data_IF_077577353223
#
_entry.id   IF_077577353223
#
_cell.length_a   1.000
_cell.length_b   1.000
_cell.length_c   1.000
_cell.angle_alpha   90.00
_cell.angle_beta   90.00
_cell.angle_gamma   90.00
#
_symmetry.space_group_name_H-M   'P 1'
#
loop_
_entity.id
_entity.type
_entity.pdbx_description
1 polymer ?
#
# COMPACT_ATOMS: atom_id res chain seq x y z
N UNK A 1 26.86 17.11 -30.69
CA UNK A 1 27.16 16.80 -29.56
C UNK A 1 25.14 16.66 -29.22
N UNK A 2 24.58 15.67 -29.22
CA UNK A 2 23.46 15.42 -29.40
C UNK A 2 23.04 15.11 -28.35
N UNK A 3 22.16 16.09 -27.22
CA UNK A 3 21.81 16.21 -25.61
C UNK A 3 20.63 15.53 -25.55
N UNK A 4 21.02 14.08 -25.13
CA UNK A 4 20.04 13.23 -25.13
C UNK A 4 19.47 13.90 -23.28
N UNK A 5 18.11 14.01 -23.89
CA UNK A 5 17.54 14.83 -22.51
C UNK A 5 17.19 13.28 -21.63
N UNK A 6 17.61 13.72 -20.61
CA UNK A 6 17.24 12.65 -19.58
C UNK A 6 15.72 12.70 -19.47
N UNK A 7 14.85 11.76 -19.78
CA UNK A 7 13.63 11.50 -19.11
C UNK A 7 13.93 11.05 -18.37
N UNK A 8 13.39 11.70 -16.80
CA UNK A 8 13.52 11.18 -16.08
C UNK A 8 12.53 10.38 -15.27
N UNK A 9 12.75 9.05 -15.89
CA UNK A 9 11.48 7.70 -15.59
C UNK A 9 10.62 8.34 -14.76
N UNK A 10 9.28 7.90 -14.38
CA UNK A 10 8.22 8.19 -13.90
C UNK A 10 8.25 7.04 -12.72
N UNK A 11 9.05 7.37 -11.73
CA UNK A 11 9.61 6.08 -11.18
C UNK A 11 8.16 6.58 -9.81
N UNK A 12 8.22 5.36 -8.65
CA UNK A 12 7.33 5.80 -7.47
C UNK A 12 7.93 6.81 -6.60
N UNK A 13 7.83 7.56 -5.59
CA UNK A 13 8.11 8.03 -4.71
C UNK A 13 8.77 7.54 -3.50
N UNK A 14 8.00 6.36 -3.56
CA UNK A 14 8.62 5.14 -2.47
C UNK A 14 8.40 3.66 -3.44
N UNK A 15 9.12 2.97 -3.13
CA UNK A 15 9.17 1.52 -3.32
C UNK A 15 9.32 0.56 -2.91
N UNK A 16 8.65 -0.19 -2.08
CA UNK A 16 9.07 -1.94 -0.78
C UNK A 16 9.49 -2.94 -1.34
N UNK A 17 10.38 -3.21 -1.51
CA UNK A 17 10.73 -4.84 -1.44
C UNK A 17 11.09 -5.41 -0.19
N UNK A 18 10.10 -6.37 0.04
CA UNK A 18 10.24 -7.66 0.67
C UNK A 18 11.69 -8.48 0.71
N UNK A 19 12.81 -8.29 1.70
CA UNK A 19 13.68 -9.61 1.64
C UNK A 19 14.17 -9.81 3.55
N UNK A 20 14.48 -11.70 3.18
CA UNK A 20 14.62 -12.30 4.45
C UNK A 20 15.91 -11.97 5.27
N UNK A 21 16.81 -10.95 4.19
CA UNK A 21 17.92 -10.76 4.39
C UNK A 21 18.32 -9.36 4.50
N UNK A 22 18.23 -8.53 3.93
CA UNK A 22 18.10 -6.80 3.66
C UNK A 22 16.54 -6.43 4.35
N UNK A 23 15.64 -7.22 4.92
CA UNK A 23 14.75 -6.93 5.42
C UNK A 23 13.86 -5.51 4.36
N UNK A 24 13.07 -4.82 4.97
CA UNK A 24 12.27 -3.34 3.98
C UNK A 24 13.25 -2.95 3.73
N UNK A 25 13.56 -2.60 2.52
CA UNK A 25 14.22 -1.45 1.85
C UNK A 25 13.47 -0.84 0.69
N UNK A 26 13.34 0.42 0.66
CA UNK A 26 13.23 1.37 -0.21
C UNK A 26 13.99 1.13 -1.62
N UNK A 27 13.61 0.24 -2.75
CA UNK A 27 14.16 -0.07 -3.78
C UNK A 27 13.86 1.46 -5.01
N UNK A 28 12.87 2.23 -4.44
CA UNK A 28 13.27 3.43 -5.44
C UNK A 28 14.70 4.34 -5.14
N UNK A 29 14.81 5.27 -5.66
CA UNK A 29 16.26 6.22 -5.98
C UNK A 29 16.11 7.51 -4.77
N UNK A 30 14.92 7.06 -3.73
CA UNK A 30 14.74 8.48 -2.94
C UNK A 30 15.03 7.91 -1.87
N UNK A 31 15.19 6.69 -0.94
CA UNK A 31 15.63 6.55 -0.07
C UNK A 31 15.20 6.28 0.88
N UNK A 32 13.78 6.04 0.98
CA UNK A 32 12.74 6.28 2.02
C UNK A 32 12.54 5.40 3.35
N UNK A 33 12.99 5.48 4.41
CA UNK A 33 12.96 4.73 5.24
C UNK A 33 11.41 4.66 6.03
N UNK A 34 11.21 3.40 6.24
CA UNK A 34 10.14 3.00 6.76
C UNK A 34 10.58 2.36 8.60
N UNK A 35 9.37 2.51 9.30
CA UNK A 35 9.47 1.64 10.73
C UNK A 35 8.55 0.56 10.23
N UNK A 36 8.89 -0.71 10.81
CA UNK A 36 7.94 -1.97 11.20
C UNK A 36 7.86 -2.62 12.01
N UNK A 37 6.87 -3.15 12.46
CA UNK A 37 6.38 -4.05 14.16
C UNK A 37 5.80 -4.95 13.83
N UNK A 38 6.63 -6.32 14.03
CA UNK A 38 5.27 -7.51 14.08
C UNK A 38 5.59 -8.16 12.26
N UNK A 39 6.04 -7.27 11.45
CA UNK A 39 6.33 -7.93 10.18
C UNK A 39 7.21 -9.32 10.47
N UNK A 40 6.76 -10.22 9.70
CA UNK A 40 7.35 -11.58 9.42
C UNK A 40 7.75 -11.16 8.41
N UNK A 41 8.91 -11.29 7.70
CA UNK A 41 9.54 -11.53 6.05
C UNK A 41 9.79 -13.07 5.79
N UNK A 42 9.00 -12.97 5.10
CA UNK A 42 9.66 -14.58 4.01
C UNK A 42 10.19 -15.10 2.54
N UNK A 43 11.21 -14.80 2.45
CA UNK A 43 11.40 -14.57 1.29
C UNK A 43 11.26 -13.01 0.49
N UNK A 44 10.35 -12.98 -0.55
CA UNK A 44 9.85 -12.06 -1.46
C UNK A 44 8.75 -11.38 -0.85
N UNK A 45 8.08 -11.97 0.74
CA UNK A 45 6.62 -11.35 0.92
C UNK A 45 6.66 -10.78 2.57
N UNK A 46 6.05 -10.10 2.81
CA UNK A 46 5.71 -9.92 4.49
C UNK A 46 4.31 -10.52 4.83
N UNK A 47 4.73 -10.79 5.95
CA UNK A 47 3.27 -11.05 6.41
C UNK A 47 2.78 -10.32 7.68
N UNK A 48 1.79 -9.71 7.88
CA UNK A 48 0.76 -9.06 8.75
C UNK A 48 -0.23 -9.36 9.48
N UNK A 49 -0.18 -9.76 10.53
CA UNK A 49 -1.19 -10.49 11.33
C UNK A 49 -1.32 -8.58 12.58
N UNK A 50 -2.38 -8.61 12.98
CA UNK A 50 -3.55 -7.75 13.88
C UNK A 50 -2.96 -7.02 14.74
N UNK A 51 -1.59 -7.14 14.84
CA UNK A 51 -0.48 -6.22 15.34
C UNK A 51 0.63 -5.65 14.60
N UNK A 52 0.43 -6.03 13.25
CA UNK A 52 1.66 -5.65 12.62
C UNK A 52 1.42 -4.17 11.92
N UNK A 53 2.33 -3.58 11.68
CA UNK A 53 2.41 -2.45 10.57
C UNK A 53 3.89 -2.19 9.73
N UNK A 54 3.75 -1.79 8.77
CA UNK A 54 4.56 -0.97 8.16
C UNK A 54 4.12 0.57 8.10
N UNK A 55 5.10 1.17 8.39
CA UNK A 55 5.09 2.90 8.91
C UNK A 55 5.97 3.54 7.61
N UNK A 56 5.11 4.72 6.87
CA UNK A 56 6.41 4.91 5.69
C UNK A 56 6.05 6.71 6.35
N UNK A 57 6.67 7.14 7.28
CA UNK A 57 6.91 8.55 7.94
C UNK A 57 6.68 9.55 6.74
N UNK A 58 7.38 9.67 5.36
CA UNK A 58 7.66 10.27 4.57
C UNK A 58 6.57 11.15 4.31
N UNK A 59 5.44 10.43 3.95
CA UNK A 59 4.17 11.25 4.05
C UNK A 59 3.19 11.89 4.87
N UNK A 60 3.73 12.22 6.31
CA UNK A 60 3.21 12.58 7.33
C UNK A 60 2.93 13.86 6.75
N UNK A 61 1.98 14.59 7.08
CA UNK A 61 1.84 16.24 6.89
C UNK A 61 2.15 16.62 5.21
N UNK A 62 1.70 15.83 4.28
CA UNK A 62 2.06 16.35 3.24
C UNK A 62 0.76 16.39 1.94
N UNK A 63 0.97 17.43 1.56
CA UNK A 63 -0.29 17.89 0.62
C UNK A 63 -0.20 16.67 -0.54
N UNK A 64 -0.72 15.82 -0.62
CA UNK A 64 -0.71 14.86 -1.90
C UNK A 64 -1.67 15.81 -3.22
N UNK A 65 -0.83 15.83 -4.13
CA UNK A 65 -1.53 16.90 -4.78
C UNK A 65 -2.21 16.31 -5.79
N UNK A 66 -2.35 16.86 -6.81
CA UNK A 66 -3.44 16.26 -7.35
C UNK A 66 -3.69 14.86 -7.69
N UNK A 67 -2.98 13.88 -7.68
CA UNK A 67 -3.17 12.53 -7.91
C UNK A 67 -2.08 11.67 -7.33
N UNK A 68 -2.54 10.64 -6.41
CA UNK A 68 -2.33 9.16 -5.83
C UNK A 68 -2.26 8.42 -6.26
N UNK A 69 -0.98 7.43 -6.78
CA UNK A 69 -1.53 5.96 -7.10
C UNK A 69 -0.39 5.25 -6.14
N UNK A 70 -1.44 4.36 -5.37
CA UNK A 70 -1.10 3.27 -4.73
C UNK A 70 -1.05 1.56 -5.71
N UNK A 71 -0.13 1.16 -5.71
CA UNK A 71 0.54 -0.46 -6.28
C UNK A 71 0.56 -1.44 -5.21
N UNK A 72 -0.02 -1.99 -5.10
CA UNK A 72 0.34 -3.33 -4.07
C UNK A 72 -0.55 -4.74 -4.37
N UNK A 73 0.40 -6.12 -4.27
CA UNK A 73 -0.52 -7.57 -3.77
C UNK A 73 -0.47 -7.77 -2.45
N UNK A 74 -1.72 -8.74 -2.46
CA UNK A 74 -1.66 -8.76 -0.99
C UNK A 74 -2.54 -10.22 -1.45
N UNK A 75 -2.44 -10.82 -0.65
CA UNK A 75 -3.46 -12.61 0.13
C UNK A 75 -3.74 -12.93 1.38
N UNK A 76 -5.74 -12.77 1.60
CA UNK A 76 -6.29 -12.86 3.22
C UNK A 76 -5.75 -14.27 3.24
N UNK A 77 -4.76 -14.78 4.45
CA UNK A 77 -4.78 -15.63 5.14
C UNK A 77 -5.84 -15.77 6.78
N UNK A 78 -6.61 -17.63 7.11
CA UNK A 78 -7.42 -17.51 7.61
C UNK A 78 -8.60 -17.78 7.07
N UNK A 79 -9.54 -18.19 8.29
CA UNK A 79 -10.73 -18.28 8.09
C UNK A 79 -11.73 -17.38 8.36
N UNK A 80 -11.27 -16.30 8.98
CA UNK A 80 -12.36 -15.08 9.33
C UNK A 80 -13.19 -14.43 8.38
N UNK A 81 -13.93 -13.90 8.56
CA UNK A 81 -14.75 -12.90 7.44
C UNK A 81 -14.61 -11.29 8.31
N UNK A 82 -13.71 -11.16 9.18
CA UNK A 82 -13.86 -9.36 9.28
C UNK A 82 -12.59 -8.75 8.18
N UNK A 83 -13.20 -7.62 8.16
CA UNK A 83 -12.25 -6.53 7.62
C UNK A 83 -10.95 -6.19 7.96
N UNK A 84 -10.05 -6.64 7.39
CA UNK A 84 -8.54 -6.21 7.85
C UNK A 84 -7.98 -4.43 6.54
N UNK A 85 -7.62 -3.83 7.56
CA UNK A 85 -6.91 -2.65 6.89
C UNK A 85 -5.60 -3.07 6.16
N UNK A 86 -5.62 -2.92 4.74
CA UNK A 86 -4.08 -2.93 4.24
C UNK A 86 -3.40 -1.86 4.09
N UNK A 87 -4.03 -0.57 4.29
CA UNK A 87 -3.50 0.80 4.04
C UNK A 87 -3.98 1.77 4.51
N UNK A 88 -3.53 2.71 5.55
CA UNK A 88 -4.89 3.57 6.36
C UNK A 88 -3.05 4.62 6.88
N UNK A 89 -3.43 5.98 6.88
CA UNK A 89 -3.09 7.26 6.98
C UNK A 89 -3.73 6.98 9.14
N UNK A 90 -4.42 6.34 9.38
CA UNK A 90 -4.68 6.52 10.85
C UNK A 90 -4.41 5.26 11.35
N UNK A 91 -3.25 5.42 12.59
CA UNK A 91 -2.98 4.66 13.05
C UNK A 91 -3.61 4.53 14.54
N UNK A 92 -4.00 3.48 14.86
CA UNK A 92 -4.44 2.98 16.04
C UNK A 92 -4.97 3.73 17.24
N UNK A 93 -5.75 5.26 16.45
CA UNK A 93 -6.46 6.34 17.29
C UNK A 93 -8.24 5.80 17.14
N UNK A 94 -8.87 6.00 17.99
CA UNK A 94 -10.28 5.78 18.30
C UNK A 94 -11.09 6.99 17.73
N UNK A 95 -9.71 8.16 17.89
CA UNK A 95 -10.38 9.83 17.86
C UNK A 95 -10.20 10.38 16.71
N UNK A 96 -9.34 9.53 15.58
CA UNK A 96 -9.51 10.07 14.19
C UNK A 96 -9.98 9.30 13.60
N UNK A 97 -10.79 9.35 12.32
CA UNK A 97 -11.74 8.62 10.95
C UNK A 97 -10.05 8.89 10.20
N UNK A 98 -9.75 7.74 9.66
CA UNK A 98 -8.57 7.64 8.27
C UNK A 98 -8.91 8.21 7.02
N UNK A 99 -8.22 9.21 6.74
CA UNK A 99 -8.73 10.38 5.76
C UNK A 99 -8.20 9.44 4.00
N UNK A 100 -7.60 8.56 3.83
CA UNK A 100 -7.11 7.56 3.31
C UNK A 100 -7.02 6.16 4.02
N UNK A 101 -7.74 5.45 3.50
CA UNK A 101 -8.16 3.78 4.08
C UNK A 101 -8.27 2.78 2.87
N UNK A 102 -7.86 1.87 2.76
CA UNK A 102 -7.91 0.39 2.17
C UNK A 102 -7.96 -0.49 2.66
N UNK A 103 -8.94 -1.43 2.21
CA UNK A 103 -10.07 -1.91 3.33
C UNK A 103 -10.29 -4.00 2.38
N UNK A 104 -9.63 -4.89 3.09
CA UNK A 104 -10.58 -6.43 2.70
C UNK A 104 -11.78 -6.32 3.46
N UNK A 105 -12.45 -6.55 2.97
CA UNK A 105 -13.62 -7.09 3.25
C UNK A 105 -13.68 -8.64 3.11
N UNK A 106 -13.44 -9.49 3.72
CA UNK A 106 -13.54 -10.99 3.67
C UNK A 106 -14.56 -11.20 3.76
N UNK A 107 -15.39 -10.63 4.19
CA UNK A 107 -16.79 -11.76 3.84
C UNK A 107 -17.78 -11.69 2.48
N UNK A 108 -17.40 -10.19 2.49
CA UNK A 108 -17.78 -9.88 0.35
C UNK A 108 -16.35 -10.69 -0.57
N UNK A 109 -15.68 -10.61 -0.05
CA UNK A 109 -14.05 -10.44 -0.92
C UNK A 109 -14.05 -9.28 -1.78
N UNK A 110 -14.25 -8.53 -1.27
CA UNK A 110 -13.90 -6.88 -1.81
C UNK A 110 -12.91 -6.72 -1.52
N UNK A 111 -12.20 -5.41 -2.26
CA UNK A 111 -11.15 -4.58 -1.58
C UNK A 111 -12.07 -3.47 -1.80
N UNK A 112 -12.62 -2.50 -0.47
CA UNK A 112 -12.84 -0.88 -0.35
C UNK A 112 -11.29 -0.20 -0.35
N UNK A 113 -11.34 0.69 -1.72
CA UNK A 113 -10.59 2.21 -1.08
C UNK A 113 -11.33 3.28 -0.70
N UNK A 114 -11.41 3.85 0.32
CA UNK A 114 -11.97 5.40 0.54
C UNK A 114 -10.77 6.51 0.95
N UNK A 115 -11.45 7.39 0.37
CA UNK A 115 -10.49 8.86 0.87
C UNK A 115 -11.81 10.11 1.48
N UNK A 116 -11.37 10.31 2.23
CA UNK A 116 -12.48 11.99 2.98
C UNK A 116 -11.06 12.78 2.85
N UNK A 117 -12.02 13.92 2.35
CA UNK A 117 -11.38 15.16 2.66
C UNK A 117 -12.63 16.13 3.60
N UNK A 118 -12.40 17.25 3.73
CA UNK A 118 -13.02 18.42 4.28
C UNK A 118 -14.34 18.72 3.52
N UNK A 119 -14.23 18.88 2.73
CA UNK A 119 -15.53 18.51 1.80
C UNK A 119 -16.76 17.13 1.34
N UNK A 120 -15.82 16.21 0.69
CA UNK A 120 -16.30 15.03 0.70
C UNK A 120 -15.32 13.99 0.78
N UNK A 121 -16.69 12.34 0.76
CA UNK A 121 -16.17 11.34 0.90
C UNK A 121 -16.32 10.71 -0.31
N UNK A 122 -14.95 9.51 -0.68
CA UNK A 122 -14.91 9.29 -2.33
C UNK A 122 -14.78 7.71 -2.19
N UNK A 123 -15.48 6.55 -2.61
CA UNK A 123 -15.28 5.51 -2.33
C UNK A 123 -15.32 4.70 -3.78
N UNK A 124 -14.60 3.54 -3.66
CA UNK A 124 -14.64 2.56 -4.70
C UNK A 124 -14.36 0.89 -4.18
N UNK A 125 -15.40 0.18 -4.50
CA UNK A 125 -14.87 -0.89 -4.35
C UNK A 125 -14.68 -2.01 -5.19
N UNK A 126 -13.69 -3.05 -5.15
CA UNK A 126 -13.63 -3.94 -6.38
C UNK A 126 -12.99 -5.11 -5.97
N UNK A 127 -13.92 -6.44 -6.61
CA UNK A 127 -13.73 -7.64 -6.23
C UNK A 127 -11.95 -8.08 -6.10
N UNK A 128 -11.64 -8.97 -5.05
CA UNK A 128 -10.39 -9.35 -5.10
C UNK A 128 -10.59 -11.04 -5.21
N UNK A 129 -9.50 -11.70 -5.87
CA UNK A 129 -9.94 -13.24 -5.68
C UNK A 129 -8.94 -14.07 -5.01
N UNK A 130 -9.70 -14.39 -4.06
CA UNK A 130 -9.04 -15.60 -2.90
C UNK A 130 -8.24 -16.79 -3.40
N UNK A 131 -7.36 -16.92 -3.83
CA UNK A 131 -6.78 -17.99 -3.50
C UNK A 131 -5.32 -18.07 -5.27
N UNK A 132 -5.90 -17.04 -5.87
CA UNK A 132 -4.40 -17.17 -6.80
C UNK A 132 -3.36 -15.97 -6.81
N UNK A 133 -2.59 -16.70 -7.30
CA UNK A 133 -1.31 -16.48 -7.31
C UNK A 133 -1.03 -15.40 -8.71
N UNK A 134 -1.42 -14.23 -8.36
CA UNK A 134 -1.08 -12.86 -9.50
C UNK A 134 0.36 -13.11 -9.58
N UNK A 135 0.93 -13.47 -10.73
CA UNK A 135 2.44 -13.23 -11.46
C UNK A 135 2.58 -11.88 -11.73
N UNK A 136 2.05 -11.52 -12.52
CA UNK A 136 1.94 -10.18 -12.55
C UNK A 136 0.08 -9.75 -13.44
N UNK A 137 0.26 -8.35 -13.01
CA UNK A 137 -0.46 -7.22 -13.66
C UNK A 137 0.10 -6.06 -14.55
N UNK A 138 -0.33 -6.24 -15.77
CA UNK A 138 0.45 -5.29 -16.54
C UNK A 138 -0.74 -4.34 -16.92
N UNK A 139 -0.22 -2.70 -16.87
CA UNK A 139 -1.20 -1.71 -16.72
C UNK A 139 -1.14 -1.16 -18.04
N UNK A 140 -0.96 -1.46 -18.69
CA UNK A 140 -0.67 -0.35 -20.13
C UNK A 140 -1.61 0.92 -20.12
N UNK A 141 -0.60 2.33 -20.11
CA UNK A 141 -1.57 3.69 -20.07
C UNK A 141 -1.72 3.65 -21.85
N UNK A 142 -3.15 4.36 -22.07
CA UNK A 142 -3.54 4.72 -23.02
C UNK A 142 -3.33 6.06 -22.82
#
# INVERSE_FOLDING_TARGET
MTKHGHIVGCGPDVSYEFNSNSGITDSSSNGVLAGFLNVVLNGQTATFNGQSMLNIWRFSNVELKNRLVIEFQFKTSGSGIQSEALISNCIGSDLEEASLLIVANRGSNTVLFRTVTDKETAEISAPYIVGLQVKSISLNKI
#
